data_IF_369876631907
#
_entry.id   IF_369876631907
#
_cell.length_a   1.000
_cell.length_b   1.000
_cell.length_c   1.000
_cell.angle_alpha   90.00
_cell.angle_beta   90.00
_cell.angle_gamma   90.00
#
_symmetry.space_group_name_H-M   'P 1'
#
loop_
_entity.id
_entity.type
_entity.pdbx_description
1 polymer ?
#
# COMPACT_ATOMS: atom_id res chain seq x y z
N UNK A 1 28.47 8.63 -2.04
CA UNK A 1 27.33 9.73 -1.80
C UNK A 1 26.17 9.83 -2.89
N UNK A 2 24.94 9.82 -3.10
CA UNK A 2 24.20 10.02 -4.03
C UNK A 2 24.36 11.46 -4.39
N UNK A 3 24.32 11.51 -5.79
CA UNK A 3 24.77 12.55 -6.92
C UNK A 3 23.68 13.28 -6.95
N UNK A 4 23.64 15.11 -6.26
CA UNK A 4 22.15 15.36 -6.57
C UNK A 4 21.74 15.52 -7.43
N UNK A 5 21.97 15.17 -8.83
CA UNK A 5 20.60 14.90 -9.84
C UNK A 5 20.26 13.43 -9.84
N UNK A 6 20.42 12.62 -9.33
CA UNK A 6 20.11 11.05 -8.93
C UNK A 6 18.94 11.72 -7.73
N UNK A 7 18.84 12.76 -6.62
CA UNK A 7 18.52 12.40 -5.51
C UNK A 7 17.27 13.56 -5.90
N UNK A 8 17.22 14.55 -6.84
CA UNK A 8 16.22 15.03 -7.61
C UNK A 8 15.40 14.31 -8.57
N UNK A 9 15.85 12.93 -9.11
CA UNK A 9 15.41 12.96 -9.91
C UNK A 9 14.30 11.23 -9.50
N UNK A 10 15.03 10.87 -8.11
CA UNK A 10 14.49 9.90 -7.14
C UNK A 10 13.19 10.74 -6.89
N UNK A 11 13.62 11.92 -6.36
CA UNK A 11 12.83 12.48 -5.63
C UNK A 11 11.34 12.83 -6.55
N UNK A 12 11.66 13.45 -7.99
CA UNK A 12 10.36 13.51 -8.26
C UNK A 12 9.71 12.34 -8.67
N UNK A 13 10.23 11.23 -9.11
CA UNK A 13 9.48 9.44 -9.39
C UNK A 13 8.86 9.38 -8.02
N UNK A 14 9.60 9.12 -6.81
CA UNK A 14 8.75 9.30 -5.36
C UNK A 14 7.49 10.02 -5.76
N UNK A 15 7.44 11.44 -5.72
CA UNK A 15 6.54 12.08 -5.77
C UNK A 15 4.63 11.69 -6.35
N UNK A 16 5.96 11.24 -7.60
CA UNK A 16 4.82 11.11 -8.85
C UNK A 16 3.96 9.69 -8.26
N UNK A 17 4.46 8.58 -8.10
CA UNK A 17 4.57 7.49 -6.72
C UNK A 17 3.33 7.75 -5.76
N UNK A 18 3.98 8.39 -4.70
CA UNK A 18 3.35 8.89 -3.37
C UNK A 18 1.70 9.72 -4.22
N UNK A 19 1.93 10.06 -5.31
CA UNK A 19 0.33 10.45 -5.70
C UNK A 19 -0.46 9.67 -6.48
N UNK A 20 0.20 8.32 -6.82
CA UNK A 20 -0.40 6.92 -7.15
C UNK A 20 -0.88 6.46 -6.35
N UNK A 21 -1.95 6.90 -5.38
CA UNK A 21 -2.45 5.65 -4.79
C UNK A 21 -2.58 4.36 -4.77
N UNK A 22 -2.01 3.69 -3.93
CA UNK A 22 -2.27 2.30 -4.26
C UNK A 22 -3.83 1.83 -4.69
N UNK A 23 -3.65 0.13 -4.96
CA UNK A 23 -5.19 -0.04 -5.52
C UNK A 23 -6.16 -0.53 -4.39
N UNK A 24 -5.40 -1.06 -2.70
CA UNK A 24 -5.79 -1.22 -1.76
C UNK A 24 -6.15 0.08 -0.91
N UNK A 25 -5.23 1.29 -0.72
CA UNK A 25 -5.57 2.33 -0.43
C UNK A 25 -6.95 3.04 -1.37
N UNK A 26 -6.92 2.81 -2.34
CA UNK A 26 -8.00 2.95 -3.21
C UNK A 26 -9.21 2.86 -2.94
N UNK A 27 -9.38 0.73 -2.72
CA UNK A 27 -10.54 0.25 -2.72
C UNK A 27 -10.91 0.36 -0.98
N UNK A 28 -10.26 0.46 -0.05
CA UNK A 28 -10.49 0.80 1.42
C UNK A 28 -11.19 2.76 0.95
N UNK A 29 -10.59 3.39 0.32
CA UNK A 29 -11.33 5.10 0.44
C UNK A 29 -12.56 5.18 -0.54
N UNK A 30 -12.82 4.04 -1.28
CA UNK A 30 -14.06 3.78 -2.27
C UNK A 30 -14.94 2.94 -1.06
N UNK A 31 -14.50 2.03 -0.69
CA UNK A 31 -15.58 1.47 0.39
C UNK A 31 -15.62 2.13 1.53
N UNK A 32 -15.00 3.30 2.04
CA UNK A 32 -15.33 3.69 3.46
C UNK A 32 -16.45 5.23 2.67
N UNK A 33 -16.26 5.78 1.38
CA UNK A 33 -16.80 6.68 1.05
C UNK A 33 -18.25 6.30 0.42
N UNK A 34 -18.69 4.55 0.29
CA UNK A 34 -20.07 4.58 0.06
C UNK A 34 -20.44 3.87 1.08
N UNK A 35 -20.18 3.23 1.96
CA UNK A 35 -20.65 2.21 2.96
C UNK A 35 -20.03 2.82 4.48
N UNK A 36 -20.03 4.01 4.50
CA UNK A 36 -18.98 4.41 5.57
C UNK A 36 -17.78 4.09 6.59
N UNK A 37 -17.81 4.82 7.70
CA UNK A 37 -16.23 5.13 8.15
C UNK A 37 -16.20 3.38 8.92
N UNK A 38 -16.80 2.87 9.27
CA UNK A 38 -17.04 1.44 9.56
C UNK A 38 -16.60 0.17 9.20
N UNK A 39 -17.50 0.51 7.70
CA UNK A 39 -17.00 -0.65 6.23
C UNK A 39 -15.23 -1.08 6.28
N UNK A 40 -15.40 1.03 6.40
CA UNK A 40 -13.41 1.21 5.81
C UNK A 40 -12.60 0.61 6.94
N UNK A 41 -12.90 0.78 8.21
CA UNK A 41 -11.89 0.18 9.08
C UNK A 41 -12.09 -1.28 9.23
N UNK A 42 -13.11 -2.20 8.89
CA UNK A 42 -13.12 -3.52 9.12
C UNK A 42 -12.21 -3.70 7.71
N UNK A 43 -12.23 -3.51 6.97
CA UNK A 43 -11.56 -3.75 5.24
C UNK A 43 -10.31 -3.58 5.94
N UNK A 44 -9.48 -2.59 6.02
CA UNK A 44 -8.35 -2.20 6.50
C UNK A 44 -7.93 -3.14 7.59
N UNK A 45 -8.71 -3.89 8.39
CA UNK A 45 -8.01 -4.80 9.19
C UNK A 45 -8.00 -6.40 8.47
N UNK A 46 -8.93 -6.35 7.51
CA UNK A 46 -8.63 -7.56 6.62
C UNK A 46 -7.54 -7.81 5.72
N UNK A 47 -7.23 -6.34 5.32
CA UNK A 47 -6.09 -6.28 4.27
C UNK A 47 -4.77 -6.39 5.17
N UNK A 48 -4.49 -5.66 5.92
CA UNK A 48 -3.12 -5.91 7.20
C UNK A 48 -3.39 -7.66 7.69
N UNK A 49 -4.60 -8.30 7.90
CA UNK A 49 -4.02 -9.47 8.18
C UNK A 49 -3.95 -10.45 6.98
N UNK A 50 -4.70 -10.38 5.83
CA UNK A 50 -4.30 -10.62 4.71
C UNK A 50 -2.80 -10.72 4.33
N UNK A 51 -2.43 -9.18 4.28
CA UNK A 51 -0.64 -9.21 3.98
C UNK A 51 -0.01 -9.46 5.03
N UNK A 52 -0.43 -9.73 6.40
CA UNK A 52 0.92 -10.62 7.35
C UNK A 52 0.70 -11.88 7.19
N UNK A 53 -0.33 -12.65 7.15
CA UNK A 53 -0.73 -14.20 6.44
C UNK A 53 0.27 -14.22 5.26
N UNK A 54 0.55 -13.70 3.93
CA UNK A 54 0.52 -13.69 3.13
C UNK A 54 2.68 -13.66 2.82
N UNK A 55 2.66 -12.11 4.23
CA UNK A 55 3.87 -12.63 3.97
C UNK A 55 5.07 -13.43 4.86
N UNK A 56 3.91 -14.28 6.02
CA UNK A 56 4.45 -15.25 6.80
C UNK A 56 4.43 -16.43 5.55
N UNK A 57 3.43 -16.50 4.94
CA UNK A 57 3.52 -17.97 4.01
C UNK A 57 4.93 -18.06 3.05
N UNK A 58 5.55 -16.57 2.47
CA UNK A 58 6.33 -16.32 1.39
C UNK A 58 7.41 -16.20 2.29
N UNK A 59 7.39 -16.13 3.31
CA UNK A 59 9.25 -16.08 4.32
C UNK A 59 9.57 -17.44 4.53
N UNK A 60 8.26 -18.50 4.91
CA UNK A 60 8.62 -20.01 5.13
C UNK A 60 8.65 -20.68 3.75
N UNK A 61 8.30 -19.83 2.85
CA UNK A 61 9.03 -20.44 1.66
C UNK A 61 8.01 -21.08 0.66
N UNK A 62 6.69 -21.81 1.03
CA UNK A 62 5.94 -22.07 0.92
C UNK A 62 4.98 -21.36 -0.49
N UNK A 63 4.61 -19.79 -0.68
CA UNK A 63 4.74 -18.89 -1.79
C UNK A 63 5.34 -18.37 -2.30
N UNK A 64 6.42 -18.99 -2.61
CA UNK A 64 7.49 -18.61 -3.18
C UNK A 64 6.86 -18.56 -5.02
#
# INVERSE_FOLDING_TARGET
MISADTAFVFAGIACLLALSPGPDNLFVLFQSMFWGWRAGFMITLGLCTGLLWHTFIVTIGVAA
#
